data_IF_220362490805
#
_entry.id   IF_220362490805
#
_cell.length_a   1.000
_cell.length_b   1.000
_cell.length_c   1.000
_cell.angle_alpha   90.00
_cell.angle_beta   90.00
_cell.angle_gamma   90.00
#
_symmetry.space_group_name_H-M   'P 1'
#
loop_
_entity.id
_entity.type
_entity.pdbx_description
1 polymer ?
#
# COMPACT_ATOMS: atom_id res chain seq x y z
N UNK A 1 -3.32 -4.34 7.12
CA UNK A 1 -1.89 -4.89 7.25
C UNK A 1 -1.63 -3.84 8.25
N UNK A 2 -0.10 -3.75 9.09
CA UNK A 2 0.01 -2.81 9.52
C UNK A 2 1.52 -2.50 9.85
N UNK A 3 1.80 -1.44 9.70
CA UNK A 3 3.39 -0.76 9.44
C UNK A 3 3.99 -1.63 10.91
N UNK A 4 5.64 -1.14 11.06
CA UNK A 4 6.17 -1.45 12.19
C UNK A 4 5.64 -0.71 13.13
N UNK A 5 5.35 0.52 13.23
CA UNK A 5 4.84 1.86 13.99
C UNK A 5 3.53 1.21 14.56
N UNK A 6 3.14 0.11 14.31
CA UNK A 6 1.67 -0.21 14.35
C UNK A 6 0.33 0.60 13.51
N UNK A 7 0.75 1.27 12.93
CA UNK A 7 -0.37 2.12 11.90
C UNK A 7 -0.29 1.01 10.60
N UNK A 8 -2.27 1.43 10.87
CA UNK A 8 -2.77 0.14 9.77
C UNK A 8 -2.39 1.09 8.22
N UNK A 9 -2.04 -0.20 7.48
CA UNK A 9 -1.84 0.04 6.10
C UNK A 9 -3.18 0.74 5.29
N UNK A 10 -3.01 1.63 4.31
CA UNK A 10 -4.28 2.12 3.65
C UNK A 10 -3.94 2.41 2.18
N UNK A 11 -5.18 2.18 1.17
CA UNK A 11 -4.99 3.03 0.02
C UNK A 11 -4.80 3.86 -0.25
N UNK A 12 -3.54 4.81 -0.72
CA UNK A 12 -3.24 6.10 -1.09
C UNK A 12 -1.67 6.48 0.00
N UNK A 13 -1.35 5.55 0.70
CA UNK A 13 0.12 5.69 1.40
C UNK A 13 1.17 5.89 0.75
N UNK A 14 1.91 6.49 1.33
CA UNK A 14 3.33 6.92 0.15
C UNK A 14 4.48 6.17 1.51
N UNK A 15 5.06 5.06 0.47
CA UNK A 15 5.81 4.40 1.45
C UNK A 15 7.26 4.19 0.84
N UNK A 16 7.97 4.07 2.03
CA UNK A 16 9.64 3.89 1.73
C UNK A 16 9.54 2.42 1.48
N UNK A 17 9.77 1.61 0.38
CA UNK A 17 10.39 0.35 0.29
C UNK A 17 12.11 0.16 0.65
N UNK A 18 12.43 0.76 1.07
CA UNK A 18 13.93 0.44 1.58
C UNK A 18 15.14 0.65 0.16
N UNK A 19 15.92 1.20 0.10
CA UNK A 19 17.36 1.26 -0.82
C UNK A 19 17.10 2.65 -1.79
N UNK A 20 15.97 4.08 -1.30
CA UNK A 20 15.97 4.88 -1.82
C UNK A 20 14.91 4.83 -2.95
N UNK A 21 13.92 3.48 -2.57
CA UNK A 21 13.01 3.37 -3.75
C UNK A 21 11.60 3.66 -2.76
N UNK A 22 10.23 3.91 -3.21
CA UNK A 22 9.19 4.98 -2.83
C UNK A 22 8.01 4.39 -3.75
N UNK A 23 6.97 3.95 -3.34
CA UNK A 23 5.75 3.91 -3.54
C UNK A 23 4.57 4.57 -3.07
N UNK A 24 3.34 4.11 -4.30
CA UNK A 24 1.91 4.19 -3.44
C UNK A 24 1.58 2.78 -3.30
N UNK A 25 0.59 2.79 -1.63
CA UNK A 25 0.05 1.45 -1.68
C UNK A 25 -1.49 1.84 -2.83
N UNK A 26 -1.75 1.21 -3.71
CA UNK A 26 -2.79 0.87 -4.39
C UNK A 26 -3.64 0.02 -4.13
N UNK A 27 -3.71 -1.06 -3.77
CA UNK A 27 -4.50 -1.69 -3.23
C UNK A 27 -4.06 -2.48 -1.85
N UNK A 28 -5.08 -2.83 -0.76
CA UNK A 28 -4.74 -3.88 0.44
C UNK A 28 -5.60 -4.56 0.18
N UNK A 29 -5.28 -6.05 0.29
CA UNK A 29 -6.20 -6.78 -0.21
C UNK A 29 -6.97 -7.59 1.31
N UNK A 30 -5.92 -7.27 2.44
CA UNK A 30 -6.61 -8.14 3.35
C UNK A 30 -7.46 -7.19 4.20
N UNK A 31 -7.70 -5.95 3.49
CA UNK A 31 -8.65 -4.94 4.14
C UNK A 31 -9.49 -4.70 2.60
N UNK A 32 -9.88 -5.16 1.47
CA UNK A 32 -10.60 -5.10 0.57
C UNK A 32 -10.68 -4.05 0.03
N UNK A 33 -10.00 -3.10 0.21
CA UNK A 33 -9.53 -1.94 -0.40
C UNK A 33 -8.82 -1.72 -1.58
N UNK A 34 -9.01 -1.04 -2.75
CA UNK A 34 -8.41 -0.43 -3.99
C UNK A 34 -8.85 0.66 -4.56
N UNK A 35 -7.76 1.05 -5.30
CA UNK A 35 -8.31 2.02 -5.91
C UNK A 35 -8.94 2.08 -7.55
N UNK A 36 -9.76 2.94 -7.84
CA UNK A 36 -10.72 2.76 -9.33
C UNK A 36 -9.07 2.25 -10.55
N UNK A 37 -8.61 2.82 -10.63
CA UNK A 37 -7.18 2.31 -11.42
C UNK A 37 -6.67 1.00 -11.13
N UNK A 38 -6.58 0.32 -10.08
CA UNK A 38 -6.64 -0.67 -9.77
C UNK A 38 -6.84 -1.52 -8.86
N UNK A 39 -8.23 -2.30 -9.71
CA UNK A 39 -9.33 -2.61 -8.92
C UNK A 39 -9.61 -3.94 -8.88
N UNK A 40 -9.85 -4.47 -7.91
CA UNK A 40 -9.95 -5.95 -7.09
C UNK A 40 -9.89 -7.18 -8.31
N UNK A 41 -10.53 -7.03 -9.29
CA UNK A 41 -10.58 -8.19 -10.63
C UNK A 41 -9.19 -8.18 -10.59
N UNK A 42 -8.02 -7.04 -10.67
CA UNK A 42 -7.22 -7.26 -10.98
C UNK A 42 -5.91 -8.36 -9.56
N UNK A 43 -6.51 -7.56 -8.67
CA UNK A 43 -5.18 -8.35 -7.88
C UNK A 43 -6.27 -8.95 -6.70
N UNK A 44 -7.58 -9.40 -6.86
CA UNK A 44 -7.62 -10.74 -6.06
C UNK A 44 -6.99 -11.98 -5.99
N UNK A 45 -6.80 -12.18 -7.31
CA UNK A 45 -6.43 -13.50 -7.10
C UNK A 45 -4.86 -13.94 -6.14
N UNK A 46 -4.39 -12.91 -5.61
CA UNK A 46 -3.21 -12.66 -4.79
C UNK A 46 -3.76 -13.02 -3.31
N UNK A 47 -5.17 -13.16 -3.23
CA UNK A 47 -5.41 -13.41 -1.38
C UNK A 47 -5.28 -12.72 -0.76
N UNK A 48 -4.20 -12.19 -0.27
CA UNK A 48 -3.94 -11.68 0.57
C UNK A 48 -2.76 -10.50 0.47
N UNK A 49 -2.81 -9.55 1.70
CA UNK A 49 -1.27 -9.04 0.94
C UNK A 49 -1.74 -7.20 0.48
N UNK A 50 -0.73 -6.75 -0.16
CA UNK A 50 -1.04 -4.89 -0.07
C UNK A 50 0.10 -5.15 -1.48
N UNK A 51 -0.27 -4.36 -2.52
CA UNK A 51 0.07 -3.87 -3.79
C UNK A 51 0.93 -2.64 -3.37
N UNK A 52 2.10 -2.24 -4.03
CA UNK A 52 2.56 -1.07 -3.69
C UNK A 52 2.99 -0.72 -5.36
N UNK A 53 2.35 0.58 -5.81
CA UNK A 53 3.09 1.03 -7.18
C UNK A 53 4.70 1.43 -7.13
N UNK A 54 5.55 1.32 -6.85
CA UNK A 54 6.62 2.02 -7.40
C UNK A 54 6.97 2.84 -8.54
N UNK A 55 7.43 3.89 -8.13
CA UNK A 55 8.19 5.01 -8.92
C UNK A 55 9.11 4.33 -9.85
N UNK A 56 10.09 3.69 -9.57
CA UNK A 56 11.09 2.92 -10.18
C UNK A 56 10.73 1.62 -10.69
N UNK A 57 9.90 0.61 -10.27
CA UNK A 57 9.83 -0.68 -10.85
C UNK A 57 8.53 -0.93 -11.12
N UNK A 58 7.48 -0.28 -11.08
CA UNK A 58 6.05 -0.44 -11.29
C UNK A 58 5.04 -1.21 -9.97
N UNK A 59 4.68 -2.51 -10.25
CA UNK A 59 3.97 -2.76 -9.41
C UNK A 59 4.60 -3.99 -8.50
N UNK A 60 4.70 -3.85 -7.25
CA UNK A 60 4.76 -4.40 -6.81
C UNK A 60 3.93 -5.75 -5.53
N UNK A 61 4.16 -6.62 -5.37
CA UNK A 61 3.64 -7.19 -4.40
C UNK A 61 3.68 -7.68 -2.79
N UNK A 62 3.68 -7.52 -1.74
CA UNK A 62 3.85 -7.48 -0.57
C UNK A 62 2.88 -8.84 0.60
N UNK A 63 2.84 -9.99 0.34
CA UNK A 63 2.23 -10.99 0.17
C UNK A 63 1.99 -11.32 2.25
N UNK A 64 3.07 -10.35 2.91
CA UNK A 64 3.02 -9.78 4.24
C UNK A 64 4.13 -8.25 4.10
N UNK A 65 4.07 -7.90 5.34
CA UNK A 65 4.55 -6.48 5.47
C UNK A 65 6.27 -6.81 5.58
N UNK A 66 7.39 -6.25 4.92
CA UNK A 66 8.52 -6.21 5.45
C UNK A 66 9.10 -5.51 6.41
N UNK A 67 10.01 -5.69 7.24
CA UNK A 67 10.21 -4.44 8.10
C UNK A 67 11.14 -3.20 7.49
N UNK A 68 11.55 -3.34 6.27
CA UNK A 68 11.75 -2.48 5.28
C UNK A 68 10.58 -1.37 5.16
N UNK A 69 9.39 -1.74 4.89
CA UNK A 69 8.40 -0.80 4.49
C UNK A 69 7.84 0.04 5.67
N UNK A 70 7.95 1.09 5.66
CA UNK A 70 7.84 2.63 6.07
C UNK A 70 6.69 3.57 5.81
N UNK A 71 5.91 3.60 6.09
CA UNK A 71 4.86 4.80 5.67
C UNK A 71 5.71 6.15 6.03
N UNK A 72 6.05 6.84 4.92
CA UNK A 72 6.52 8.18 4.64
C UNK A 72 5.27 9.76 4.93
N UNK A 73 4.33 9.09 4.18
CA UNK A 73 3.10 10.41 4.12
C UNK A 73 1.76 9.85 4.08
N UNK A 74 0.81 10.49 4.34
CA UNK A 74 -0.95 9.71 4.07
C UNK A 74 -1.68 11.08 3.99
N UNK A 75 -1.78 11.46 2.96
CA UNK A 75 -3.24 12.73 3.00
C UNK A 75 -4.19 12.39 3.91
N UNK A 76 -4.15 13.09 4.75
CA UNK A 76 -5.18 12.98 5.93
C UNK A 76 -5.98 13.53 5.01
N UNK A 77 -7.62 12.95 5.31
CA UNK A 77 -8.78 13.15 4.28
C UNK A 77 -9.13 13.72 5.62
N UNK A 78 -9.45 15.28 5.25
CA UNK A 78 -9.73 16.32 5.64
C UNK A 78 -11.47 15.66 6.07
N UNK A 79 -11.91 15.11 7.16
CA UNK A 79 -13.22 14.99 7.73
C UNK A 79 -13.36 17.08 7.65
N UNK A 80 -14.13 17.39 6.77
CA UNK A 80 -14.74 19.00 6.53
C UNK A 80 -16.47 18.45 7.13
N UNK A 81 -16.31 18.88 8.31
CA UNK A 81 -17.45 19.06 9.41
C UNK A 81 -18.12 19.50 8.83
#
# INVERSE_FOLDING_TARGET
>A
MKYADGQKVTVGDEVSLGGGWDGVVVASIDDDEYTGTDPKEVWSYLEKGIVVKSRQAGYIYFPELDTELALLSRRQRSESR
#
